data_IF_531491220799
#
_entry.id   IF_531491220799
#
_cell.length_a   1.000
_cell.length_b   1.000
_cell.length_c   1.000
_cell.angle_alpha   90.00
_cell.angle_beta   90.00
_cell.angle_gamma   90.00
#
_symmetry.space_group_name_H-M   'P 1'
#
loop_
_entity.id
_entity.type
_entity.pdbx_description
1 polymer ?
#
# COMPACT_ATOMS: atom_id res chain seq x y z
N UNK A 1 -10.99 3.18 -33.08
CA UNK A 1 -11.59 4.24 -32.12
C UNK A 1 -10.40 3.70 -31.11
N UNK A 2 -9.91 4.80 -30.76
CA UNK A 2 -8.74 4.61 -29.74
C UNK A 2 -8.16 6.15 -29.31
N UNK A 3 -8.89 7.25 -29.25
CA UNK A 3 -8.65 8.81 -28.55
C UNK A 3 -9.18 8.88 -27.45
N UNK A 4 -9.80 8.10 -26.57
CA UNK A 4 -10.72 7.97 -25.65
C UNK A 4 -9.70 8.17 -24.19
N UNK A 5 -8.94 7.24 -24.15
CA UNK A 5 -8.40 6.51 -23.01
C UNK A 5 -6.84 7.60 -22.18
N UNK A 6 -6.61 8.10 -23.67
CA UNK A 6 -5.01 9.18 -23.16
C UNK A 6 -5.70 10.38 -22.72
N UNK A 7 -6.84 10.85 -23.06
CA UNK A 7 -7.53 12.52 -22.42
C UNK A 7 -8.18 12.19 -21.44
N UNK A 8 -8.77 10.84 -21.04
CA UNK A 8 -9.36 10.36 -19.16
C UNK A 8 -8.37 10.43 -18.48
N UNK A 9 -6.87 9.99 -18.86
CA UNK A 9 -5.89 9.40 -18.23
C UNK A 9 -5.17 11.51 -17.73
N UNK A 10 -5.41 12.20 -18.92
CA UNK A 10 -4.39 13.22 -18.77
C UNK A 10 -5.43 14.30 -17.98
N UNK A 11 -6.85 13.79 -17.87
CA UNK A 11 -8.24 14.57 -17.11
C UNK A 11 -7.96 13.81 -15.75
N UNK A 12 -7.80 13.18 -15.15
CA UNK A 12 -7.76 12.43 -13.81
C UNK A 12 -6.12 12.69 -13.30
N UNK A 13 -4.96 12.75 -14.08
CA UNK A 13 -3.87 13.50 -13.57
C UNK A 13 -3.83 14.57 -13.09
N UNK A 14 -4.83 16.00 -14.20
CA UNK A 14 -5.07 17.23 -13.25
C UNK A 14 -5.86 16.85 -12.45
N UNK A 15 -6.85 16.29 -12.12
CA UNK A 15 -7.82 16.10 -10.96
C UNK A 15 -6.95 15.55 -9.68
N UNK A 16 -6.33 14.44 -9.72
CA UNK A 16 -5.16 14.21 -8.69
C UNK A 16 -4.47 15.33 -8.33
N UNK A 17 -3.53 15.83 -9.10
CA UNK A 17 -2.99 17.12 -9.14
C UNK A 17 -3.26 18.37 -9.32
N UNK A 18 -4.51 18.48 -8.52
CA UNK A 18 -4.73 19.77 -8.70
C UNK A 18 -5.15 20.26 -6.86
N UNK A 19 -4.65 21.18 -6.57
CA UNK A 19 -4.43 21.67 -5.28
C UNK A 19 -5.77 22.00 -5.17
N UNK A 20 -6.36 21.08 -3.79
CA UNK A 20 -7.71 20.95 -3.17
C UNK A 20 -7.29 22.48 -1.63
N UNK A 21 -8.38 22.60 -1.58
CA UNK A 21 -8.59 24.16 -0.07
C UNK A 21 -8.19 23.23 0.94
N UNK A 22 -9.16 21.81 1.38
CA UNK A 22 -9.38 21.44 2.38
C UNK A 22 -8.40 20.42 3.19
N UNK A 23 -8.23 20.07 4.28
CA UNK A 23 -7.51 19.08 5.35
C UNK A 23 -7.94 17.30 4.11
N UNK A 24 -6.94 17.31 3.29
CA UNK A 24 -6.81 16.24 2.21
C UNK A 24 -6.96 15.26 2.30
N UNK A 25 -7.95 14.11 2.36
CA UNK A 25 -8.33 12.64 2.91
C UNK A 25 -6.64 12.17 1.99
N UNK A 26 -6.09 10.87 2.95
CA UNK A 26 -4.91 10.28 2.54
C UNK A 26 -5.27 9.50 0.85
N UNK A 27 -4.01 9.66 -0.35
CA UNK A 27 -4.75 8.96 -1.39
C UNK A 27 -3.82 7.36 -1.25
N UNK A 28 -2.76 7.32 -0.51
CA UNK A 28 -2.35 6.04 -0.76
C UNK A 28 -1.84 5.39 0.76
N UNK A 29 -1.89 4.34 1.44
CA UNK A 29 -1.50 4.06 2.77
C UNK A 29 -0.56 3.19 2.21
N UNK A 30 0.82 3.22 2.55
CA UNK A 30 1.74 2.05 2.63
C UNK A 30 2.12 1.31 3.92
N UNK A 31 1.67 0.20 3.78
CA UNK A 31 2.02 -0.90 4.88
C UNK A 31 3.21 -1.83 4.61
N UNK A 32 4.25 -1.74 5.59
CA UNK A 32 5.27 -2.50 5.40
C UNK A 32 5.90 -2.90 6.81
N UNK A 33 7.03 -3.44 6.73
CA UNK A 33 8.00 -4.07 8.02
C UNK A 33 8.78 -3.18 8.16
N UNK A 34 9.08 -2.09 9.02
CA UNK A 34 9.90 -1.30 8.86
C UNK A 34 11.33 -1.87 9.50
N UNK A 35 11.72 -2.81 9.62
CA UNK A 35 12.86 -3.22 10.73
C UNK A 35 13.67 -4.04 9.55
N UNK A 36 12.50 -4.45 8.03
CA UNK A 36 12.99 -5.95 7.20
C UNK A 36 13.89 -5.08 6.17
N UNK A 37 13.13 -3.42 6.46
CA UNK A 37 13.77 -2.66 4.80
C UNK A 37 15.17 -1.93 5.01
N UNK A 38 16.20 -2.80 5.04
CA UNK A 38 17.59 -1.80 5.08
C UNK A 38 17.94 -1.05 4.16
N UNK A 39 17.05 -1.36 2.84
CA UNK A 39 17.30 0.31 2.10
C UNK A 39 16.00 0.94 1.17
N UNK A 40 14.97 0.74 2.90
CA UNK A 40 13.98 1.89 2.82
C UNK A 40 13.28 1.69 1.65
N UNK A 41 13.12 0.70 1.12
CA UNK A 41 11.88 1.11 -0.41
C UNK A 41 10.61 1.34 -0.01
N UNK A 42 9.96 0.99 0.76
CA UNK A 42 8.76 1.79 1.97
C UNK A 42 8.96 3.67 1.80
N UNK A 43 10.44 4.11 2.21
CA UNK A 43 10.27 5.38 2.27
C UNK A 43 10.83 6.11 0.76
N UNK A 44 11.46 5.10 0.30
CA UNK A 44 12.11 5.32 -1.31
C UNK A 44 10.47 5.74 -2.15
N UNK A 45 9.37 4.79 -2.18
CA UNK A 45 8.28 4.72 -2.68
C UNK A 45 7.59 5.99 -2.15
N UNK A 46 7.53 6.26 -0.91
CA UNK A 46 6.76 7.59 0.07
C UNK A 46 7.04 9.14 -0.95
N UNK A 47 8.53 8.70 -0.54
CA UNK A 47 9.46 9.92 -1.14
C UNK A 47 8.95 10.10 -2.65
N UNK A 48 9.02 8.87 -3.90
CA UNK A 48 8.04 9.09 -5.13
C UNK A 48 7.15 9.68 -5.80
N UNK A 49 6.14 9.06 -4.15
CA UNK A 49 4.83 9.50 -4.45
C UNK A 49 4.08 10.75 -4.14
N UNK A 50 5.17 11.05 -3.09
CA UNK A 50 5.00 12.85 -2.61
C UNK A 50 5.15 13.14 -4.01
N UNK A 51 6.76 13.30 -4.58
CA UNK A 51 7.54 14.25 -5.17
C UNK A 51 5.98 14.77 -6.47
N UNK A 52 5.52 13.63 -7.08
CA UNK A 52 4.74 13.63 -7.68
C UNK A 52 3.34 14.28 -7.54
N UNK A 53 3.08 14.51 -6.16
CA UNK A 53 1.98 15.24 -5.56
C UNK A 53 0.61 14.54 -5.12
N UNK A 54 1.17 13.23 -4.89
CA UNK A 54 0.35 12.23 -4.00
C UNK A 54 0.83 12.42 -2.57
N UNK A 55 -0.42 11.62 -1.68
CA UNK A 55 -0.29 11.63 -0.33
C UNK A 55 -0.34 10.76 0.15
N UNK A 56 0.80 9.89 0.31
CA UNK A 56 1.19 8.70 0.99
C UNK A 56 1.40 8.70 2.59
N UNK A 57 0.34 8.32 3.44
CA UNK A 57 0.25 7.76 4.45
C UNK A 57 1.66 6.50 4.49
N UNK A 58 2.74 6.82 5.63
CA UNK A 58 3.96 5.73 5.82
C UNK A 58 4.19 5.97 7.59
N UNK A 59 3.69 4.80 8.30
CA UNK A 59 3.70 4.98 9.60
C UNK A 59 4.83 5.94 10.46
N UNK A 60 5.93 5.57 9.75
CA UNK A 60 7.41 6.04 10.19
C UNK A 60 7.75 7.54 9.62
N UNK A 61 6.58 7.92 9.10
CA UNK A 61 6.71 9.28 8.43
C UNK A 61 5.50 9.93 8.68
N UNK A 62 4.52 9.60 8.75
CA UNK A 62 3.36 10.53 9.43
C UNK A 62 2.68 10.08 10.80
N UNK A 63 3.18 9.38 11.91
CA UNK A 63 3.10 9.36 13.36
C UNK A 63 3.53 10.53 13.85
N UNK A 64 3.38 10.61 14.95
CA UNK A 64 4.02 11.82 15.77
C UNK A 64 3.97 10.76 17.72
N UNK A 65 5.01 11.05 18.17
CA UNK A 65 4.96 10.56 19.78
C UNK A 65 3.43 11.13 20.09
N UNK A 66 3.48 10.21 21.02
CA UNK A 66 1.79 10.50 22.04
C UNK A 66 0.79 10.33 20.73
N UNK A 67 0.66 9.69 19.48
CA UNK A 67 -0.21 9.07 18.48
C UNK A 67 -0.34 7.62 19.09
N UNK A 68 -1.92 7.24 19.15
CA UNK A 68 -2.48 6.12 19.76
C UNK A 68 -2.03 5.44 17.93
N UNK A 69 -1.61 4.41 18.24
CA UNK A 69 -0.91 3.10 17.07
C UNK A 69 -2.12 2.59 16.10
N UNK A 70 -2.98 2.24 17.20
CA UNK A 70 -4.02 1.71 16.41
C UNK A 70 -5.15 2.54 15.92
N UNK A 71 -5.60 3.84 17.04
CA UNK A 71 -6.73 4.74 16.36
C UNK A 71 -6.60 5.42 15.07
N UNK A 72 -4.71 5.91 15.34
CA UNK A 72 -4.15 6.65 13.84
C UNK A 72 -4.08 5.79 12.92
N UNK A 73 -3.57 4.87 12.32
CA UNK A 73 -3.46 4.13 11.38
C UNK A 73 -4.44 3.26 10.79
N UNK A 74 -5.32 2.77 11.96
CA UNK A 74 -7.31 2.51 10.88
C UNK A 74 -7.87 3.51 10.46
N UNK A 75 -7.80 4.90 11.34
CA UNK A 75 -8.34 6.09 10.63
C UNK A 75 -7.39 6.39 9.19
N UNK A 76 -6.15 6.00 9.25
CA UNK A 76 -5.42 6.19 8.08
C UNK A 76 -5.91 5.52 7.05
N UNK A 77 -6.20 4.33 7.25
CA UNK A 77 -6.78 3.02 6.32
C UNK A 77 -7.75 3.38 5.66
N UNK A 78 -8.51 3.50 6.67
CA UNK A 78 -10.04 3.88 6.03
C UNK A 78 -10.34 5.19 5.03
N UNK A 79 -9.65 6.62 5.14
CA UNK A 79 -9.65 7.78 4.62
C UNK A 79 -8.45 7.40 3.52
N UNK A 80 -7.31 6.76 3.11
CA UNK A 80 -6.71 6.15 2.03
C UNK A 80 -7.55 5.91 0.95
N UNK A 81 -7.73 5.52 -0.46
CA UNK A 81 -8.09 5.17 -1.94
C UNK A 81 -7.34 4.27 -1.81
N UNK A 82 -6.19 3.82 -2.02
CA UNK A 82 -5.38 2.52 -2.48
C UNK A 82 -4.76 2.09 -1.63
N UNK A 83 -3.99 0.94 -1.11
CA UNK A 83 -3.05 0.39 0.12
C UNK A 83 -1.84 -0.11 -1.13
N UNK A 84 -1.01 0.09 -0.38
CA UNK A 84 0.46 -0.65 -0.94
C UNK A 84 0.53 -1.80 0.22
N UNK A 85 0.72 -2.88 0.15
CA UNK A 85 1.52 -3.76 1.15
C UNK A 85 2.96 -4.48 0.10
N UNK A 86 3.66 -3.69 1.26
CA UNK A 86 5.32 -4.24 0.76
C UNK A 86 5.95 -5.30 2.05
N UNK A 87 5.91 -6.36 1.48
CA UNK A 87 6.08 -7.79 1.81
C UNK A 87 7.35 -7.62 1.63
N UNK A 88 7.92 -8.17 3.00
CA UNK A 88 9.70 -8.57 3.24
C UNK A 88 9.81 -9.59 3.80
N UNK A 89 11.21 -10.39 4.20
CA UNK A 89 10.90 -11.57 5.16
C UNK A 89 10.56 -11.69 6.52
N UNK A 90 10.39 -11.04 7.31
CA UNK A 90 9.89 -10.56 8.82
C UNK A 90 8.32 -9.93 8.57
N UNK A 91 8.49 -10.09 7.26
CA UNK A 91 6.52 -9.31 7.39
C UNK A 91 5.22 -9.92 8.23
N UNK A 92 5.52 -11.26 8.16
CA UNK A 92 4.36 -12.13 8.64
C UNK A 92 4.63 -12.29 10.22
N UNK A 93 5.86 -12.13 10.52
CA UNK A 93 6.27 -12.01 11.81
C UNK A 93 5.75 -10.85 12.76
N UNK A 94 5.00 -9.91 12.09
CA UNK A 94 4.94 -8.51 12.49
C UNK A 94 2.71 -8.54 13.12
N UNK A 95 2.40 -8.36 14.06
CA UNK A 95 1.18 -8.46 14.48
C UNK A 95 0.47 -7.66 13.78
N UNK A 96 1.15 -6.37 13.76
CA UNK A 96 1.21 -4.94 13.38
C UNK A 96 0.61 -4.94 11.86
N UNK A 97 1.43 -5.43 10.72
CA UNK A 97 1.41 -5.45 9.33
C UNK A 97 0.74 -6.46 9.12
N UNK A 98 0.10 -8.00 9.90
CA UNK A 98 -0.83 -8.33 9.33
C UNK A 98 -2.33 -7.47 9.57
N UNK A 99 -2.44 -6.95 10.79
CA UNK A 99 -3.50 -6.52 11.14
C UNK A 99 -4.04 -5.34 9.87
N UNK A 100 -2.86 -4.37 9.89
CA UNK A 100 -3.08 -3.26 8.85
C UNK A 100 -3.37 -3.74 7.54
N UNK A 101 -3.01 -4.91 6.89
CA UNK A 101 -3.59 -5.75 5.66
C UNK A 101 -4.74 -6.11 5.70
N UNK A 102 -5.15 -7.00 6.89
CA UNK A 102 -6.55 -7.68 6.69
C UNK A 102 -7.16 -6.36 7.06
N UNK A 103 -7.23 -5.15 7.68
CA UNK A 103 -7.89 -4.11 7.63
C UNK A 103 -8.23 -3.40 6.12
N UNK A 104 -7.19 -3.17 5.36
CA UNK A 104 -7.14 -2.55 3.98
C UNK A 104 -8.07 -3.89 2.91
N UNK A 105 -8.12 -5.46 3.73
CA UNK A 105 -8.66 -5.82 3.09
C UNK A 105 -10.18 -5.95 3.06
N UNK A 106 -10.56 -6.00 4.47
CA UNK A 106 -11.68 -6.06 4.82
C UNK A 106 -12.49 -4.61 4.73
N UNK A 107 -11.83 -3.10 4.51
CA UNK A 107 -12.21 -2.10 3.96
C UNK A 107 -12.30 -2.45 2.42
N UNK A 108 -12.33 -3.36 1.28
CA UNK A 108 -12.64 -3.39 0.43
C UNK A 108 -11.63 -2.52 -0.45
N UNK A 109 -9.93 -1.90 0.14
CA UNK A 109 -9.21 -0.97 -0.40
C UNK A 109 -8.51 -2.11 -1.60
N UNK A 110 -8.68 -1.34 -2.76
CA UNK A 110 -7.54 -1.87 -4.01
C UNK A 110 -6.13 -1.93 -3.21
N UNK A 111 -5.66 -2.83 -3.23
CA UNK A 111 -4.55 -3.36 -2.57
C UNK A 111 -3.21 -3.76 -3.68
N UNK A 112 -2.35 -3.29 -3.98
CA UNK A 112 -1.02 -3.27 -4.62
C UNK A 112 0.18 -4.06 -3.65
N UNK A 113 0.01 -5.11 -4.41
CA UNK A 113 1.09 -6.43 -3.30
C UNK A 113 2.42 -5.92 -4.03
N UNK A 114 3.64 -5.58 -3.07
CA UNK A 114 5.02 -5.35 -3.64
C UNK A 114 5.80 -6.90 -3.21
N UNK A 115 6.76 -7.44 -3.57
CA UNK A 115 7.13 -8.65 -2.69
C UNK A 115 8.62 -8.22 -3.08
N UNK A 116 9.70 -8.10 -1.83
CA UNK A 116 10.75 -7.71 -1.38
C UNK A 116 11.37 -8.55 -1.14
N UNK A 117 12.70 -8.84 -1.98
CA UNK A 117 13.52 -10.01 -1.45
C UNK A 117 12.58 -11.43 -0.90
N UNK A 118 11.67 -11.67 -1.24
CA UNK A 118 11.13 -12.82 -1.30
C UNK A 118 9.75 -13.18 -2.50
N UNK A 119 9.23 -14.86 -2.49
CA UNK A 119 7.91 -14.96 -3.56
C UNK A 119 7.27 -15.00 -2.77
N UNK A 120 6.11 -14.63 -3.39
CA UNK A 120 4.79 -14.75 -2.52
C UNK A 120 4.43 -16.43 -1.80
N UNK A 121 4.85 -17.10 -1.98
CA UNK A 121 4.99 -18.44 -1.72
C UNK A 121 5.82 -18.95 -0.38
N UNK A 122 6.85 -17.97 0.39
CA UNK A 122 6.96 -18.02 1.23
C UNK A 122 6.12 -17.00 2.49
N UNK A 123 5.33 -16.27 1.89
CA UNK A 123 4.27 -15.74 2.95
C UNK A 123 3.42 -16.86 3.60
N UNK A 124 3.68 -16.72 4.99
CA UNK A 124 2.79 -17.36 6.28
C UNK A 124 2.71 -16.82 7.43
N UNK A 125 1.73 -17.03 7.69
CA UNK A 125 1.32 -16.95 8.89
C UNK A 125 1.51 -17.62 9.91
N UNK A 126 2.22 -17.67 10.95
CA UNK A 126 1.88 -18.62 11.96
C UNK A 126 1.50 -18.41 13.06
N UNK A 127 0.86 -19.98 13.97
CA UNK A 127 -0.01 -19.84 14.73
C UNK A 127 1.26 -19.83 16.11
N UNK A 128 1.88 -19.14 16.93
CA UNK A 128 2.50 -18.96 17.96
C UNK A 128 1.89 -18.80 19.65
N UNK A 129 0.17 -18.84 19.22
CA UNK A 129 -0.76 -18.72 20.42
C UNK A 129 -0.86 -17.03 20.76
N UNK A 130 0.03 -16.26 20.22
CA UNK A 130 0.00 -15.21 20.51
C UNK A 130 -1.54 -14.25 20.32
N UNK A 131 -2.19 -14.48 19.02
CA UNK A 131 -3.16 -13.83 18.46
C UNK A 131 -4.59 -15.14 18.68
N UNK A 132 -5.75 -14.18 19.29
CA UNK A 132 -7.09 -14.98 18.91
C UNK A 132 -7.26 -15.78 17.76
N UNK A 133 -7.94 -17.35 17.61
CA UNK A 133 -8.03 -17.42 16.44
C UNK A 133 -9.31 -17.09 15.97
N UNK A 134 -9.55 -15.87 15.65
CA UNK A 134 -10.84 -15.31 14.68
C UNK A 134 -9.81 -14.25 14.19
N UNK A 135 -8.61 -13.70 14.48
CA UNK A 135 -8.16 -12.82 14.16
C UNK A 135 -7.08 -13.58 13.01
N UNK A 136 -6.65 -14.75 13.56
CA UNK A 136 -5.43 -15.47 12.96
C UNK A 136 -6.03 -15.79 11.64
N UNK A 137 -7.71 -16.13 11.28
CA UNK A 137 -8.25 -16.90 10.30
C UNK A 137 -8.28 -15.38 9.01
N UNK A 138 -8.60 -14.21 9.26
CA UNK A 138 -8.44 -13.11 9.04
C UNK A 138 -6.70 -12.76 8.36
N UNK A 139 -5.84 -12.99 9.23
CA UNK A 139 -4.43 -12.71 8.57
C UNK A 139 -3.98 -13.86 7.73
N UNK A 140 -4.19 -14.97 7.76
CA UNK A 140 -4.37 -16.47 6.51
C UNK A 140 -5.72 -15.83 5.35
N UNK A 141 -6.22 -15.39 5.84
CA UNK A 141 -7.12 -15.22 4.31
C UNK A 141 -6.71 -13.94 3.95
N UNK A 142 -6.45 -12.80 4.52
CA UNK A 142 -5.91 -11.60 3.91
C UNK A 142 -4.07 -11.64 2.97
N UNK A 143 -3.05 -12.42 3.34
CA UNK A 143 -2.25 -12.78 3.23
C UNK A 143 -2.29 -13.70 1.95
N UNK A 144 -3.23 -14.56 2.26
CA UNK A 144 -3.89 -15.86 0.75
C UNK A 144 -4.03 -14.76 -0.45
N UNK A 145 -4.78 -13.66 0.03
CA UNK A 145 -6.05 -13.10 -1.44
C UNK A 145 -4.79 -12.11 -1.33
N UNK A 146 -3.70 -11.51 -0.93
CA UNK A 146 -2.41 -11.07 -1.47
C UNK A 146 -1.39 -11.85 -2.15
N UNK A 147 -1.52 -12.80 -2.36
CA UNK A 147 -0.46 -13.86 -2.77
C UNK A 147 -0.72 -14.68 -4.51
N UNK A 148 -2.52 -14.11 -4.49
CA UNK A 148 -3.12 -14.25 -5.47
C UNK A 148 -3.59 -12.70 -6.59
N UNK A 149 -3.31 -11.47 -5.64
CA UNK A 149 -3.71 -10.26 -6.50
C UNK A 149 -2.07 -10.01 -7.17
N UNK A 150 -2.21 -9.95 -8.65
CA UNK A 150 -1.02 -8.93 -9.31
C UNK A 150 -0.14 -8.29 -8.54
N UNK A 151 1.01 -8.56 -8.38
CA UNK A 151 1.84 -7.52 -8.21
C UNK A 151 2.90 -7.04 -8.52
N UNK A 152 4.11 -6.51 -7.89
CA UNK A 152 5.38 -6.68 -8.59
C UNK A 152 6.75 -7.23 -7.32
N UNK A 153 7.57 -7.82 -8.24
CA UNK A 153 8.71 -8.32 -7.35
C UNK A 153 9.91 -7.35 -7.83
N UNK A 154 10.58 -7.20 -6.20
CA UNK A 154 11.74 -6.03 -6.09
C UNK A 154 12.75 -7.05 -5.41
N UNK A 155 14.19 -7.19 -6.02
CA UNK A 155 15.27 -7.41 -5.60
C UNK A 155 15.93 -6.41 -5.56
N UNK A 156 16.30 -6.03 -3.47
CA UNK A 156 16.72 -4.81 -3.10
C UNK A 156 18.42 -4.83 -3.41
N UNK A 157 19.13 -6.02 -3.61
CA UNK A 157 20.31 -5.62 -3.80
C UNK A 157 20.89 -5.21 -5.47
N UNK A 158 19.84 -6.16 -6.62
CA UNK A 158 20.29 -6.39 -7.64
C UNK A 158 18.93 -5.49 -8.82
N UNK A 159 18.14 -4.97 -8.59
CA UNK A 159 16.75 -4.17 -9.10
C UNK A 159 17.55 -3.16 -9.54
N UNK A 160 16.78 -2.44 -10.46
CA UNK A 160 16.93 -1.09 -11.11
C UNK A 160 15.80 -0.08 -10.29
N UNK A 161 15.84 0.39 -9.37
CA UNK A 161 15.03 1.33 -8.18
C UNK A 161 14.50 2.47 -9.46
N UNK A 162 14.89 2.82 -10.39
CA UNK A 162 14.14 4.13 -11.03
C UNK A 162 13.04 3.03 -11.90
N UNK A 163 13.28 1.86 -12.47
CA UNK A 163 12.24 1.18 -13.19
C UNK A 163 11.60 1.03 -12.32
N UNK A 164 11.79 -0.11 -10.67
CA UNK A 164 10.96 -0.10 -9.81
C UNK A 164 10.35 0.81 -9.41
N UNK A 165 10.61 2.01 -9.09
CA UNK A 165 9.69 3.00 -8.88
C UNK A 165 8.52 4.07 -9.77
N UNK A 166 9.17 4.00 -11.08
CA UNK A 166 8.09 4.08 -12.22
C UNK A 166 7.05 3.33 -12.38
N UNK A 167 7.00 2.19 -11.90
CA UNK A 167 6.43 0.85 -12.31
C UNK A 167 5.22 0.53 -10.80
N UNK A 168 5.82 0.97 -9.99
CA UNK A 168 4.76 0.67 -8.74
C UNK A 168 4.17 1.98 -8.46
N UNK A 169 4.51 3.27 -8.81
CA UNK A 169 3.33 4.53 -9.04
C UNK A 169 2.75 4.41 -9.99
N UNK A 170 2.97 4.07 -11.38
CA UNK A 170 1.72 3.74 -12.39
C UNK A 170 0.93 2.81 -12.28
N UNK A 171 0.94 1.87 -11.28
CA UNK A 171 0.08 0.61 -10.62
C UNK A 171 -0.63 1.27 -9.97
N UNK A 172 -0.23 2.12 -8.92
CA UNK A 172 -1.07 2.75 -7.68
C UNK A 172 -1.73 3.98 -8.16
N UNK A 173 -1.35 4.84 -9.41
CA UNK A 173 -2.01 5.70 -10.03
C UNK A 173 -3.19 5.17 -10.97
N UNK A 174 -2.71 4.40 -11.68
CA UNK A 174 -3.81 3.44 -11.97
C UNK A 174 -5.12 3.13 -11.19
N UNK A 175 -4.95 2.39 -10.40
CA UNK A 175 -5.53 1.84 -9.04
C UNK A 175 -6.55 2.85 -8.86
N UNK A 176 -5.70 4.22 -8.22
CA UNK A 176 -6.14 5.46 -7.77
C UNK A 176 -7.68 5.64 -8.81
N UNK A 177 -7.12 6.31 -10.23
CA UNK A 177 -8.13 5.83 -11.29
C UNK A 177 -9.08 5.43 -11.61
N UNK A 178 -8.88 4.59 -11.01
CA UNK A 178 -10.34 3.56 -11.32
C UNK A 178 -11.21 2.79 -9.93
N UNK A 179 -10.34 3.70 -8.79
CA UNK A 179 -11.18 3.74 -7.62
C UNK A 179 -12.26 5.39 -7.51
N UNK A 180 -11.41 5.92 -8.40
CA UNK A 180 -12.28 7.35 -8.33
C UNK A 180 -13.55 7.59 -9.69
N UNK A 181 -13.28 6.58 -11.08
CA UNK A 181 -14.47 6.30 -11.41
C UNK A 181 -15.56 5.26 -11.43
N UNK A 182 -15.24 4.36 -9.91
CA UNK A 182 -15.96 3.88 -9.18
C UNK A 182 -17.13 4.95 -8.51
N UNK A 183 -16.45 5.84 -7.87
CA UNK A 183 -16.92 6.84 -7.09
C UNK A 183 -17.97 7.96 -7.56
N UNK A 184 -18.04 7.86 -8.83
CA UNK A 184 -18.16 9.38 -9.47
C UNK A 184 -19.82 8.45 -10.59
N UNK A 185 -19.94 7.11 -10.11
CA UNK A 185 -21.00 6.38 -11.40
C UNK A 185 -22.21 6.35 -10.58
#
# INVERSE_FOLDING_TARGET
MQRSTATKINTIYRQIFRPKPQPQPCDVFINHRGIDTKRNVSGLLYHHLRGIGLRPFLDSKNMKPGDRLFDKIDAAIHECKVGVAVFSPMYCDSYFCLHELSLMMESRKKVVPIFCDLKPSELRVKDDGSCPAHKLDKFRLAIEEAKHTVGLTFDTLRGDWPEFLANATDVVIKNLIEVEDQEGA
#
